data_IF_459854390078
#
_entry.id   IF_459854390078
#
_cell.length_a   1.000
_cell.length_b   1.000
_cell.length_c   1.000
_cell.angle_alpha   90.00
_cell.angle_beta   90.00
_cell.angle_gamma   90.00
#
_symmetry.space_group_name_H-M   'P 1'
#
loop_
_entity.id
_entity.type
_entity.pdbx_description
1 polymer ?
#
# COMPACT_ATOMS: atom_id res chain seq x y z
N UNK A 1 10.34 -14.04 19.42
CA UNK A 1 11.36 -13.51 18.66
C UNK A 1 10.56 -14.36 17.62
N UNK A 2 10.45 -14.03 16.18
CA UNK A 2 9.95 -14.80 15.13
C UNK A 2 10.93 -16.02 15.04
N UNK A 3 9.92 -16.83 15.21
CA UNK A 3 10.20 -18.36 14.77
C UNK A 3 9.94 -18.82 13.15
N UNK A 4 10.72 -18.93 12.49
CA UNK A 4 10.85 -19.72 10.93
C UNK A 4 10.73 -20.93 11.10
N UNK A 5 8.93 -20.89 10.65
CA UNK A 5 8.72 -22.64 10.34
C UNK A 5 8.71 -23.07 8.70
N UNK A 6 9.09 -22.29 7.95
CA UNK A 6 9.20 -22.55 6.32
C UNK A 6 10.04 -21.70 6.02
N UNK A 7 11.22 -21.88 5.35
CA UNK A 7 11.79 -21.08 4.54
C UNK A 7 11.32 -20.71 2.76
N UNK A 8 11.04 -19.73 3.01
CA UNK A 8 9.80 -19.08 1.46
C UNK A 8 11.33 -18.57 0.56
N UNK A 9 11.21 -18.84 -0.44
CA UNK A 9 11.98 -18.33 -1.54
C UNK A 9 11.44 -17.05 -1.81
N UNK A 10 12.62 -15.96 -2.40
CA UNK A 10 12.44 -15.27 -2.85
C UNK A 10 11.95 -14.71 -3.92
N UNK A 11 10.66 -14.43 -4.39
CA UNK A 11 9.71 -14.07 -5.60
C UNK A 11 9.99 -12.86 -6.24
N UNK A 12 10.50 -13.30 -7.48
CA UNK A 12 10.43 -12.55 -8.72
C UNK A 12 9.39 -11.40 -9.21
N UNK A 13 8.81 -10.45 -8.64
CA UNK A 13 7.95 -9.13 -9.17
C UNK A 13 7.88 -8.69 -10.85
N UNK A 14 6.44 -9.12 -11.38
CA UNK A 14 7.03 -8.93 -12.62
C UNK A 14 5.46 -7.13 -12.62
N UNK A 15 5.76 -6.29 -13.39
CA UNK A 15 4.65 -5.30 -14.07
C UNK A 15 4.18 -6.05 -15.05
N UNK A 16 2.94 -6.45 -15.39
CA UNK A 16 1.91 -6.22 -16.63
C UNK A 16 0.83 -5.27 -16.83
N UNK A 17 0.22 -5.26 -17.66
CA UNK A 17 -0.92 -4.57 -18.07
C UNK A 17 -2.03 -4.82 -17.21
N UNK A 18 -1.83 -5.97 -16.94
CA UNK A 18 -3.14 -6.77 -16.07
C UNK A 18 -2.26 -6.93 -14.47
N UNK A 19 -1.54 -5.89 -14.59
CA UNK A 19 -1.45 -5.62 -12.89
C UNK A 19 0.07 -6.15 -12.56
N UNK A 20 -0.02 -5.99 -10.98
CA UNK A 20 1.25 -6.73 -10.50
C UNK A 20 1.54 -8.39 -10.55
N UNK A 21 2.33 -8.69 -10.99
CA UNK A 21 2.30 -10.55 -10.59
C UNK A 21 3.76 -10.94 -10.10
N UNK A 22 3.72 -12.06 -9.22
CA UNK A 22 5.10 -12.92 -9.25
C UNK A 22 5.40 -14.09 -10.26
N UNK A 23 6.36 -14.78 -10.11
CA UNK A 23 7.03 -15.89 -10.95
C UNK A 23 6.42 -16.99 -9.93
N UNK A 24 5.75 -18.03 -10.52
CA UNK A 24 6.05 -19.03 -10.06
C UNK A 24 7.17 -20.11 -9.63
N UNK A 25 7.15 -21.16 -9.35
CA UNK A 25 8.54 -22.28 -9.75
C UNK A 25 8.48 -22.74 -10.91
N UNK A 26 8.43 -22.66 -11.47
CA UNK A 26 8.11 -22.46 -13.48
C UNK A 26 8.31 -21.42 -14.48
N UNK A 27 8.34 -20.11 -13.56
CA UNK A 27 8.49 -18.92 -14.67
C UNK A 27 7.26 -18.47 -15.04
N UNK A 28 6.14 -18.87 -14.58
CA UNK A 28 5.03 -18.21 -15.21
C UNK A 28 4.27 -17.02 -14.19
N UNK A 29 4.08 -16.11 -14.74
CA UNK A 29 3.25 -15.11 -14.10
C UNK A 29 2.43 -15.41 -13.42
N UNK A 30 2.42 -15.37 -11.99
CA UNK A 30 1.06 -15.18 -11.30
C UNK A 30 0.08 -13.81 -10.67
N UNK A 31 -1.04 -13.60 -10.93
CA UNK A 31 -1.15 -12.04 -10.55
C UNK A 31 -1.16 -12.25 -9.12
N UNK A 32 -0.74 -11.00 -8.43
CA UNK A 32 -0.68 -10.67 -7.11
C UNK A 32 -2.24 -10.99 -6.54
N UNK A 33 -2.37 -10.89 -4.87
CA UNK A 33 -3.58 -10.77 -4.56
C UNK A 33 -4.49 -9.70 -4.67
N UNK A 34 -3.50 -8.53 -4.35
CA UNK A 34 -4.02 -7.14 -4.71
C UNK A 34 -4.89 -7.19 -6.11
N UNK A 35 -4.38 -7.46 -6.90
CA UNK A 35 -5.03 -7.74 -8.71
C UNK A 35 -5.80 -8.09 -8.73
N UNK A 36 -6.18 -9.63 -8.09
CA UNK A 36 -7.07 -10.63 -8.14
C UNK A 36 -8.06 -9.75 -7.82
N UNK A 37 -8.22 -9.09 -6.21
CA UNK A 37 -9.12 -8.45 -5.73
C UNK A 37 -9.61 -7.42 -6.43
N UNK A 38 -8.71 -6.22 -7.10
CA UNK A 38 -9.12 -5.03 -7.87
C UNK A 38 -10.15 -5.79 -8.90
N UNK A 39 -9.42 -6.46 -9.59
CA UNK A 39 -10.06 -7.02 -11.27
C UNK A 39 -11.66 -8.08 -10.79
N UNK A 40 -11.97 -8.61 -9.19
CA UNK A 40 -13.17 -8.96 -9.11
C UNK A 40 -13.93 -8.27 -8.41
N UNK A 41 -13.78 -7.24 -7.79
CA UNK A 41 -14.20 -5.83 -7.24
C UNK A 41 -15.57 -5.26 -7.98
N UNK A 42 -16.88 -4.90 -7.26
CA UNK A 42 -17.22 -3.94 -7.58
C UNK A 42 -17.55 -2.59 -6.92
N UNK A 43 -16.08 -2.27 -6.38
CA UNK A 43 -15.82 -1.09 -5.49
C UNK A 43 -15.86 0.48 -6.34
N UNK A 44 -15.75 0.37 -7.74
CA UNK A 44 -15.32 1.39 -8.38
C UNK A 44 -16.59 2.36 -8.13
N UNK A 45 -17.68 2.12 -8.30
CA UNK A 45 -19.13 2.71 -8.13
C UNK A 45 -19.10 3.58 -6.73
N UNK A 46 -18.98 3.31 -5.58
CA UNK A 46 -18.71 3.76 -4.46
C UNK A 46 -17.41 4.73 -4.21
N UNK A 47 -16.31 4.57 -4.81
CA UNK A 47 -15.15 5.71 -5.14
C UNK A 47 -15.68 6.59 -6.11
N UNK A 48 -16.22 6.15 -7.24
CA UNK A 48 -16.36 7.03 -8.08
C UNK A 48 -17.93 8.36 -7.75
N UNK A 49 -19.01 7.70 -6.73
CA UNK A 49 -19.45 8.57 -6.27
C UNK A 49 -18.72 9.55 -5.13
N UNK A 50 -17.88 9.36 -4.51
CA UNK A 50 -16.87 9.81 -3.26
C UNK A 50 -16.60 10.74 -3.88
N UNK A 51 -15.71 10.68 -5.22
CA UNK A 51 -14.80 11.47 -5.75
C UNK A 51 -15.83 12.99 -6.80
N UNK A 52 -16.93 12.34 -6.91
CA UNK A 52 -17.89 13.16 -7.78
C UNK A 52 -18.48 14.20 -6.28
N UNK A 53 -18.62 13.78 -4.96
CA UNK A 53 -18.58 14.91 -4.40
C UNK A 53 -17.41 15.74 -3.76
N UNK A 54 -16.11 15.06 -3.39
CA UNK A 54 -14.93 15.63 -2.60
C UNK A 54 -14.65 16.61 -3.81
N UNK A 55 -14.62 16.32 -5.54
CA UNK A 55 -13.64 16.75 -6.42
C UNK A 55 -12.79 16.25 -6.84
N UNK A 56 -11.82 16.14 -8.46
CA UNK A 56 -11.01 15.33 -8.15
C UNK A 56 -9.50 16.01 -8.32
N UNK A 57 -9.51 17.01 -8.46
CA UNK A 57 -8.14 17.78 -7.25
C UNK A 57 -8.19 16.85 -5.73
N UNK A 58 -8.90 17.15 -5.49
CA UNK A 58 -8.83 17.26 -3.46
C UNK A 58 -8.68 15.58 -3.41
N UNK A 59 -9.96 14.72 -4.27
CA UNK A 59 -9.89 13.08 -4.57
C UNK A 59 -8.20 12.85 -4.61
N UNK A 60 -7.66 13.15 -5.58
CA UNK A 60 -6.48 13.42 -5.97
C UNK A 60 -5.54 13.20 -4.87
N UNK A 61 -5.65 14.61 -4.13
CA UNK A 61 -4.57 14.93 -2.96
C UNK A 61 -4.85 14.03 -1.81
N UNK A 62 -5.88 13.43 -1.49
CA UNK A 62 -6.19 12.53 0.01
C UNK A 62 -5.75 11.07 -0.87
N UNK A 63 -5.84 11.19 -1.90
CA UNK A 63 -5.52 9.56 -2.26
C UNK A 63 -3.90 9.27 -2.15
N UNK A 64 -2.89 10.15 -2.59
CA UNK A 64 -1.65 10.24 -2.84
C UNK A 64 -1.54 10.44 -1.30
N UNK A 65 -1.83 11.22 -0.11
CA UNK A 65 -1.56 11.31 1.16
C UNK A 65 -1.77 9.60 1.87
N UNK A 66 -2.89 9.62 1.61
CA UNK A 66 -3.28 8.23 2.24
C UNK A 66 -2.21 7.26 1.92
N UNK A 67 -1.73 7.18 0.61
CA UNK A 67 -0.78 6.02 -0.22
C UNK A 67 0.68 6.70 0.46
N UNK A 68 1.13 7.66 0.39
CA UNK A 68 2.26 8.22 1.60
C UNK A 68 2.40 7.69 3.14
N UNK A 69 1.60 7.73 3.73
CA UNK A 69 1.18 7.76 4.68
C UNK A 69 1.12 6.10 5.25
N UNK A 70 0.48 5.16 4.42
CA UNK A 70 0.08 4.02 4.35
C UNK A 70 1.66 3.31 3.88
N UNK A 71 2.67 3.75 2.90
CA UNK A 71 4.21 3.28 2.80
C UNK A 71 4.87 4.01 4.73
N UNK A 72 4.66 4.65 4.74
CA UNK A 72 5.17 4.83 5.58
C UNK A 72 5.38 4.96 7.20
N UNK A 73 3.40 4.11 7.42
CA UNK A 73 3.67 2.93 8.37
C UNK A 73 3.88 1.78 8.34
N UNK A 74 3.96 1.35 7.28
CA UNK A 74 4.47 -0.43 7.17
C UNK A 74 6.19 -0.17 6.89
N UNK A 75 6.36 0.54 6.13
CA UNK A 75 8.16 0.59 6.28
C UNK A 75 8.59 1.12 8.21
N UNK A 76 8.01 1.59 8.67
CA UNK A 76 8.37 1.67 10.27
C UNK A 76 7.87 0.63 10.68
N UNK A 77 7.02 -0.40 10.73
CA UNK A 77 6.46 -1.18 11.24
C UNK A 77 7.66 -2.66 11.16
N UNK A 78 8.07 -2.64 9.69
CA UNK A 78 8.94 -3.64 8.81
C UNK A 78 10.72 -3.31 9.67
N UNK A 79 10.83 -1.90 10.04
CA UNK A 79 12.08 -1.69 10.26
C UNK A 79 11.96 -1.87 11.79
N UNK A 80 11.22 -1.72 12.74
CA UNK A 80 10.99 -1.46 14.10
C UNK A 80 11.00 -3.39 14.47
N UNK A 81 10.50 -4.46 13.40
CA UNK A 81 10.72 -5.72 13.62
C UNK A 81 12.15 -6.51 13.42
N UNK A 82 13.12 -5.52 12.23
CA UNK A 82 14.13 -6.23 12.32
C UNK A 82 14.96 -4.99 12.86
N UNK A 83 14.59 -4.24 14.14
CA UNK A 83 14.83 -3.51 15.14
C UNK A 83 16.33 -2.71 14.74
N UNK A 84 16.02 -2.33 14.01
CA UNK A 84 16.47 -0.98 13.10
C UNK A 84 15.51 0.12 13.29
N UNK A 85 16.22 1.72 12.87
CA UNK A 85 15.38 2.61 13.11
C UNK A 85 14.48 2.94 12.38
N UNK A 86 13.23 3.36 13.21
CA UNK A 86 11.89 3.25 12.46
C UNK A 86 10.90 4.49 13.31
N UNK A 87 11.28 5.20 13.37
CA UNK A 87 10.54 6.92 14.32
C UNK A 87 10.82 7.87 13.48
N UNK A 88 11.58 7.54 12.22
CA UNK A 88 11.77 8.40 11.23
C UNK A 88 10.47 8.46 9.98
N UNK A 89 9.68 9.50 10.30
CA UNK A 89 8.90 10.05 9.51
C UNK A 89 9.04 11.55 9.26
N UNK A 90 8.77 11.32 7.84
CA UNK A 90 9.00 12.65 6.97
C UNK A 90 7.89 13.88 7.01
N UNK A 91 8.05 14.53 8.14
CA UNK A 91 6.74 15.21 8.65
C UNK A 91 6.59 16.57 7.22
N UNK A 92 7.64 16.33 6.21
CA UNK A 92 7.29 17.38 5.07
C UNK A 92 6.38 17.22 4.35
N UNK A 93 5.63 16.29 4.05
CA UNK A 93 4.01 16.02 3.88
C UNK A 93 3.33 16.78 4.07
N UNK A 94 2.83 17.78 2.86
CA UNK A 94 1.97 18.76 2.95
C UNK A 94 0.94 18.68 3.95
N UNK A 95 1.04 19.30 5.56
CA UNK A 95 0.18 19.50 6.31
C UNK A 95 -1.10 20.39 6.16
N UNK A 96 -2.31 20.00 6.14
CA UNK A 96 -3.11 20.81 6.91
C UNK A 96 -4.55 20.15 7.89
N UNK A 97 -3.94 19.60 8.48
CA UNK A 97 -5.10 19.09 9.58
C UNK A 97 -5.20 18.35 10.49
N UNK A 98 -3.54 17.06 10.75
CA UNK A 98 -3.88 16.21 11.40
C UNK A 98 -3.28 16.20 12.83
N UNK A 99 -3.07 17.18 13.45
CA UNK A 99 -2.42 17.94 14.85
C UNK A 99 -3.55 17.79 15.99
N UNK A 100 -5.05 17.71 15.51
CA UNK A 100 -6.52 18.12 16.04
C UNK A 100 -7.16 17.35 17.07
N UNK A 101 -7.10 15.98 17.20
CA UNK A 101 -7.80 14.78 17.71
C UNK A 101 -6.96 13.72 18.43
N UNK A 102 -6.20 14.30 19.15
CA UNK A 102 -5.70 13.26 20.13
C UNK A 102 -4.96 14.58 21.22
N UNK A 103 -5.87 14.42 22.08
CA UNK A 103 -6.40 14.83 23.88
C UNK A 103 -7.55 14.73 24.30
#
# INVERSE_FOLDING_TARGET
MLKNLYDYPELERVELDSGRHYLDSNGKPVPSVTTVLSNTSNASEGIDRWRQRVGDLEADRIIKQSTDIGTAVHEALENYLKKEQWDEFDISLPDQNTSRLIT
#
